data_IF_490010846669
#
_entry.id   IF_490010846669
#
_cell.length_a   1.000
_cell.length_b   1.000
_cell.length_c   1.000
_cell.angle_alpha   90.00
_cell.angle_beta   90.00
_cell.angle_gamma   90.00
#
_symmetry.space_group_name_H-M   'P 1'
#
loop_
_entity.id
_entity.type
_entity.pdbx_description
1 polymer ?
#
# COMPACT_ATOMS: atom_id res chain seq x y z
N UNK A 1 -17.91 7.03 -1.15
CA UNK A 1 -17.38 7.63 0.03
C UNK A 1 -15.91 7.86 -0.26
N UNK A 2 -15.72 8.31 0.94
CA UNK A 2 -14.07 9.04 1.23
C UNK A 2 -13.22 7.81 1.27
N UNK A 3 -11.83 8.15 0.74
CA UNK A 3 -10.83 6.80 0.80
C UNK A 3 -10.30 7.42 2.46
N UNK A 4 -10.39 6.56 3.16
CA UNK A 4 -9.49 6.47 4.47
C UNK A 4 -7.94 6.51 4.45
N UNK A 5 -7.25 7.39 4.95
CA UNK A 5 -5.98 6.91 5.01
C UNK A 5 -5.47 7.37 6.02
N UNK A 6 -4.77 5.99 7.19
CA UNK A 6 -4.26 6.68 8.42
C UNK A 6 -2.98 5.99 8.01
N UNK A 7 -1.99 6.07 9.24
CA UNK A 7 -0.67 6.16 9.12
C UNK A 7 -0.01 5.86 10.80
N UNK A 8 0.93 5.10 11.23
CA UNK A 8 1.53 5.43 12.32
C UNK A 8 2.96 4.89 12.13
N UNK A 9 4.13 5.20 13.14
CA UNK A 9 5.53 4.56 13.41
C UNK A 9 5.17 3.52 14.27
N UNK A 10 5.98 3.05 14.33
CA UNK A 10 5.96 1.83 15.67
C UNK A 10 7.23 1.07 15.50
N UNK A 11 8.45 0.77 16.58
CA UNK A 11 9.56 0.54 16.25
C UNK A 11 10.37 0.02 15.25
N UNK A 12 10.27 1.46 14.39
CA UNK A 12 11.20 2.07 13.72
C UNK A 12 10.36 1.29 12.68
N UNK A 13 9.16 0.97 12.51
CA UNK A 13 8.25 0.94 11.18
C UNK A 13 7.25 1.60 10.82
N UNK A 14 7.31 1.99 9.62
CA UNK A 14 6.28 3.22 8.85
C UNK A 14 5.10 1.61 8.55
N UNK A 15 3.73 2.10 9.15
CA UNK A 15 2.56 2.08 8.58
C UNK A 15 2.05 2.92 8.01
N UNK A 16 1.62 2.46 6.64
CA UNK A 16 0.35 2.81 5.98
C UNK A 16 -0.93 2.24 5.89
N UNK A 17 -1.99 2.62 6.20
CA UNK A 17 -3.23 2.05 5.55
C UNK A 17 -4.41 2.47 4.80
N UNK A 18 -4.77 1.88 3.63
CA UNK A 18 -5.56 2.67 2.56
C UNK A 18 -6.46 1.77 2.44
N UNK A 19 -8.16 2.54 3.30
CA UNK A 19 -9.27 1.88 3.36
C UNK A 19 -10.08 2.53 2.03
N UNK A 20 -10.95 1.80 1.25
CA UNK A 20 -10.93 2.35 -0.06
C UNK A 20 -12.54 1.22 0.15
N UNK A 21 -13.50 1.35 0.22
CA UNK A 21 -15.32 1.37 -0.22
C UNK A 21 -15.08 1.43 -2.08
N UNK A 22 -14.78 0.29 -2.67
CA UNK A 22 -14.71 -0.18 -4.14
C UNK A 22 -16.37 -0.25 -4.00
N UNK A 23 -16.87 0.14 -4.87
CA UNK A 23 -18.24 0.20 -5.43
C UNK A 23 -18.22 -1.22 -6.30
N UNK A 24 -18.80 -2.59 -5.79
CA UNK A 24 -19.15 -3.24 -6.46
C UNK A 24 -19.70 -3.76 -7.67
N UNK A 25 -20.44 -2.24 -7.58
CA UNK A 25 -21.46 -2.15 -9.39
C UNK A 25 -20.27 -1.81 -10.28
N UNK A 26 -19.22 -1.34 -9.99
CA UNK A 26 -17.90 -1.02 -10.99
C UNK A 26 -17.91 -2.56 -11.96
N UNK A 27 -17.95 -2.13 -13.23
CA UNK A 27 -17.26 -3.07 -14.27
C UNK A 27 -15.75 -3.56 -13.57
N UNK A 28 -15.59 -4.66 -13.51
CA UNK A 28 -13.99 -5.17 -13.39
C UNK A 28 -13.63 -4.27 -14.67
N UNK A 29 -12.22 -3.46 -14.42
CA UNK A 29 -11.69 -3.21 -15.77
C UNK A 29 -10.06 -3.70 -15.43
N UNK A 30 -10.34 -4.37 -16.43
CA UNK A 30 -8.86 -5.03 -16.66
C UNK A 30 -7.75 -4.34 -16.93
N UNK A 31 -7.21 -4.28 -15.91
CA UNK A 31 -5.78 -3.28 -15.76
C UNK A 31 -4.16 -4.43 -16.13
N UNK A 32 -2.99 -3.83 -16.47
CA UNK A 32 -2.00 -4.37 -16.78
C UNK A 32 -1.26 -5.32 -15.70
N UNK A 33 -1.80 -4.50 -14.32
CA UNK A 33 -1.08 -4.23 -13.33
C UNK A 33 0.48 -3.55 -12.93
N UNK A 34 0.81 -2.98 -14.35
CA UNK A 34 2.23 -1.75 -14.08
C UNK A 34 2.42 -1.14 -12.79
N UNK A 35 1.49 -0.48 -12.96
CA UNK A 35 1.25 0.47 -11.36
C UNK A 35 1.93 -0.55 -10.00
N UNK A 36 0.82 -1.03 -9.65
CA UNK A 36 0.94 -1.98 -8.61
C UNK A 36 2.44 -3.18 -8.52
N UNK A 37 2.88 -4.07 -9.91
CA UNK A 37 3.75 -4.32 -10.02
C UNK A 37 5.44 -3.30 -9.22
N UNK A 38 5.37 -2.08 -10.24
CA UNK A 38 6.35 -1.00 -9.81
C UNK A 38 6.38 -0.99 -8.53
N UNK A 39 5.10 -0.85 -8.00
CA UNK A 39 5.16 -0.36 -6.33
C UNK A 39 5.64 -1.74 -5.63
N UNK A 40 4.95 -2.65 -6.19
CA UNK A 40 5.92 -3.95 -5.39
C UNK A 40 7.29 -3.98 -5.34
N UNK A 41 8.06 -3.64 -6.15
CA UNK A 41 9.21 -3.97 -6.65
C UNK A 41 10.20 -2.54 -5.74
N UNK A 42 9.80 -1.22 -5.78
CA UNK A 42 10.18 -0.37 -4.85
C UNK A 42 10.01 -0.91 -3.41
N UNK A 43 8.92 -1.18 -2.87
CA UNK A 43 8.87 -1.61 -1.60
C UNK A 43 9.73 -2.62 -0.98
N UNK A 44 10.08 -4.01 -2.61
CA UNK A 44 11.46 -4.71 -2.17
C UNK A 44 12.21 -4.25 -1.87
N UNK A 45 12.63 -3.65 -3.03
CA UNK A 45 13.89 -2.62 -2.73
C UNK A 45 14.36 -2.01 -1.35
N UNK A 46 13.36 -1.48 -1.23
CA UNK A 46 13.18 -0.56 0.76
C UNK A 46 13.11 -1.59 1.76
N UNK A 47 13.11 -2.93 1.59
CA UNK A 47 12.82 -4.28 2.59
C UNK A 47 11.55 -3.68 3.11
N UNK A 48 10.59 -3.15 2.35
CA UNK A 48 9.01 -3.10 2.87
C UNK A 48 8.08 -4.21 2.17
N UNK A 49 6.92 -4.10 2.52
CA UNK A 49 5.99 -5.23 2.16
C UNK A 49 4.62 -4.12 1.53
N UNK A 50 3.82 -4.46 0.58
CA UNK A 50 2.70 -4.26 0.37
C UNK A 50 1.68 -5.62 0.43
N UNK A 51 0.56 -5.33 1.15
CA UNK A 51 -0.20 -6.38 1.51
C UNK A 51 -1.68 -6.19 0.99
N UNK A 52 -2.50 -6.73 0.66
CA UNK A 52 -3.92 -6.22 -0.22
C UNK A 52 -4.71 -6.97 0.08
N UNK A 53 -5.80 -6.90 0.35
CA UNK A 53 -6.75 -7.66 0.97
C UNK A 53 -8.49 -6.39 0.82
N UNK A 54 -9.79 -7.13 0.41
CA UNK A 54 -10.62 -6.87 -0.50
C UNK A 54 -10.88 -5.21 -0.28
N UNK A 55 -10.50 -4.52 0.62
CA UNK A 55 -11.16 -2.95 0.95
C UNK A 55 -9.61 -2.65 1.41
N UNK A 56 -8.77 -2.92 1.75
CA UNK A 56 -7.68 -2.48 2.08
C UNK A 56 -6.71 -2.77 1.35
N UNK A 57 -5.25 -1.52 1.72
CA UNK A 57 -3.90 -1.79 1.11
C UNK A 57 -3.13 -1.63 2.40
N UNK A 58 -2.05 -2.23 2.76
CA UNK A 58 -1.33 -1.88 3.47
C UNK A 58 0.16 -1.61 3.17
N UNK A 59 1.00 -0.48 3.77
CA UNK A 59 2.13 -0.42 2.90
C UNK A 59 3.10 -1.01 4.37
N UNK A 60 3.93 -1.13 4.33
CA UNK A 60 5.02 -1.42 5.88
C UNK A 60 6.57 -1.21 5.33
N UNK A 61 7.29 -0.41 6.46
CA UNK A 61 8.26 0.15 5.62
C UNK A 61 9.28 0.30 7.18
N UNK A 62 10.45 -0.55 7.10
CA UNK A 62 11.45 -0.15 8.25
C UNK A 62 12.34 0.90 7.76
N UNK A 63 12.33 1.68 8.82
CA UNK A 63 13.00 3.21 8.64
C UNK A 63 14.33 2.81 9.31
N UNK A 64 15.03 1.92 9.79
CA UNK A 64 16.15 1.85 10.08
C UNK A 64 17.64 2.36 8.99
N UNK A 65 17.14 3.16 8.26
CA UNK A 65 18.04 3.78 7.14
C UNK A 65 17.49 5.16 6.57
N UNK A 66 17.98 7.04 7.46
CA UNK A 66 17.68 7.75 6.25
C UNK A 66 18.29 7.62 5.12
N UNK A 67 17.35 8.17 4.02
CA UNK A 67 17.60 8.76 2.78
C UNK A 67 18.48 9.59 2.93
N UNK A 68 19.81 9.38 2.73
CA UNK A 68 20.41 11.10 1.42
C UNK A 68 20.43 10.68 0.49
#
# INVERSE_FOLDING_TARGET
MPIKVAYYIQNQLLTIYVENKINNNLKVVSSTGIGLKTCKKIMERHNGQITEEDYFFRFEKNMNRTFL
#
